data_IF_462481864351
#
_entry.id   IF_462481864351
#
_cell.length_a   1.000
_cell.length_b   1.000
_cell.length_c   1.000
_cell.angle_alpha   90.00
_cell.angle_beta   90.00
_cell.angle_gamma   90.00
#
_symmetry.space_group_name_H-M   'P 1'
#
loop_
_entity.id
_entity.type
_entity.pdbx_description
1 polymer ?
#
# COMPACT_ATOMS: atom_id res chain seq x y z
N UNK A 1 -9.68 -29.15 23.29
CA UNK A 1 -8.83 -27.64 22.96
C UNK A 1 -9.38 -26.57 22.54
N UNK A 2 -9.38 -25.92 23.05
CA UNK A 2 -10.25 -24.30 22.25
C UNK A 2 -9.50 -23.85 21.67
N UNK A 3 -9.75 -23.75 20.28
CA UNK A 3 -9.50 -22.90 19.04
C UNK A 3 -9.54 -21.52 19.70
N UNK A 4 -8.83 -21.07 20.48
CA UNK A 4 -8.83 -19.70 20.19
C UNK A 4 -8.79 -18.92 19.60
N UNK A 5 -9.57 -18.60 18.36
CA UNK A 5 -10.17 -17.41 17.39
C UNK A 5 -9.38 -16.10 17.78
N UNK A 6 -8.47 -15.47 17.54
CA UNK A 6 -7.62 -14.07 17.80
C UNK A 6 -7.77 -13.18 16.72
N UNK A 7 -9.41 -12.37 17.13
CA UNK A 7 -9.64 -11.61 15.65
C UNK A 7 -8.71 -10.51 15.82
N UNK A 8 -8.01 -10.52 14.72
CA UNK A 8 -6.76 -9.80 14.31
C UNK A 8 -7.21 -8.18 14.67
N UNK A 9 -6.70 -7.05 14.41
CA UNK A 9 -6.90 -6.05 15.06
C UNK A 9 -7.25 -5.08 13.38
N UNK A 10 -7.25 -5.69 12.56
CA UNK A 10 -7.16 -5.23 10.69
C UNK A 10 -6.11 -5.02 10.36
N UNK A 11 -4.78 -5.08 11.26
CA UNK A 11 -3.29 -4.48 11.39
C UNK A 11 -2.23 -5.79 11.26
N UNK A 12 -2.06 -6.43 10.34
CA UNK A 12 -1.28 -7.70 10.53
C UNK A 12 -0.12 -7.55 10.50
N UNK A 13 -0.03 -6.37 10.12
CA UNK A 13 1.99 -5.69 11.12
C UNK A 13 1.95 -5.84 12.73
N UNK A 14 0.57 -4.95 12.97
CA UNK A 14 0.38 -5.04 14.77
C UNK A 14 0.63 -6.42 15.41
N UNK A 15 -0.64 -7.18 15.28
CA UNK A 15 -0.88 -8.52 15.14
C UNK A 15 0.49 -9.66 15.89
N UNK A 16 1.30 -9.14 14.76
CA UNK A 16 2.97 -9.79 14.57
C UNK A 16 3.83 -9.04 15.32
N UNK A 17 3.89 -7.81 16.14
CA UNK A 17 4.62 -7.12 16.95
C UNK A 17 6.03 -6.54 15.87
N UNK A 18 5.35 -6.11 14.68
CA UNK A 18 6.47 -5.62 13.79
C UNK A 18 6.69 -3.96 13.82
N UNK A 19 7.77 -3.86 13.93
CA UNK A 19 8.22 -1.78 14.23
C UNK A 19 7.27 -1.44 13.25
N UNK A 20 7.13 -0.15 13.05
CA UNK A 20 6.02 0.34 12.00
C UNK A 20 5.04 -0.10 11.60
N UNK A 21 4.27 -0.97 12.06
CA UNK A 21 3.16 -1.65 11.72
C UNK A 21 2.17 -0.35 10.64
N UNK A 22 2.26 0.42 11.28
CA UNK A 22 1.38 1.62 10.29
C UNK A 22 1.84 1.95 9.42
N UNK A 23 3.34 2.36 9.35
CA UNK A 23 3.71 2.09 7.90
C UNK A 23 3.57 1.42 6.87
N UNK A 24 4.05 0.24 7.35
CA UNK A 24 3.97 -1.05 6.56
C UNK A 24 2.98 -1.48 6.41
N UNK A 25 1.57 -1.25 6.63
CA UNK A 25 0.06 -1.15 6.32
C UNK A 25 0.05 -0.29 5.60
N UNK A 26 0.24 1.07 5.36
CA UNK A 26 0.09 2.10 4.57
C UNK A 26 0.63 2.22 3.18
N UNK A 27 1.75 1.64 3.74
CA UNK A 27 2.96 1.44 1.71
C UNK A 27 2.04 -0.16 1.17
N UNK A 28 1.44 -1.00 1.86
CA UNK A 28 1.05 -2.47 1.42
C UNK A 28 -0.10 -2.14 0.70
N UNK A 29 -1.40 -1.48 1.13
CA UNK A 29 -2.21 -0.80 0.95
C UNK A 29 -2.11 -0.29 -0.41
N UNK A 30 -1.69 0.95 -0.18
CA UNK A 30 -1.19 1.41 -1.54
C UNK A 30 -0.63 0.57 -2.60
N UNK A 31 0.56 0.29 -2.92
CA UNK A 31 1.03 -1.18 -3.14
C UNK A 31 0.19 -1.80 -4.22
N UNK A 32 -0.42 -2.09 -3.04
CA UNK A 32 -2.24 -3.00 -3.49
C UNK A 32 -2.38 -2.64 -4.48
N UNK A 33 -3.27 -1.18 -4.41
CA UNK A 33 -3.86 -0.15 -5.59
C UNK A 33 -3.14 -0.61 -6.79
N UNK A 34 -1.51 0.26 -6.08
CA UNK A 34 -1.08 0.42 -7.60
C UNK A 34 -0.90 -1.43 -8.58
N UNK A 35 -0.70 -2.55 -7.78
CA UNK A 35 -0.25 -3.65 -8.28
C UNK A 35 -2.13 -4.07 -9.07
N UNK A 36 -3.04 -4.07 -8.62
CA UNK A 36 -4.65 -3.74 -9.14
C UNK A 36 -4.45 -3.37 -10.57
N UNK A 37 -4.55 -1.95 -10.44
CA UNK A 37 -4.52 -0.97 -11.78
C UNK A 37 -3.20 -1.83 -12.66
N UNK A 38 -2.43 -2.13 -12.36
CA UNK A 38 -0.93 -2.38 -13.16
C UNK A 38 -1.85 -3.70 -13.67
N UNK A 39 -2.77 -5.00 -13.00
CA UNK A 39 -3.46 -6.08 -13.36
C UNK A 39 -4.44 -5.88 -14.17
N UNK A 40 -5.22 -4.87 -13.77
CA UNK A 40 -6.65 -4.54 -14.57
C UNK A 40 -6.68 -3.94 -16.00
N UNK A 41 -5.01 -3.52 -16.14
CA UNK A 41 -4.74 -2.79 -17.69
C UNK A 41 -3.87 -3.82 -18.27
N UNK A 42 -3.56 -4.68 -17.35
CA UNK A 42 -3.08 -5.68 -18.37
C UNK A 42 -1.58 -5.12 -18.58
N UNK A 43 -0.90 -4.63 -18.11
CA UNK A 43 0.51 -3.80 -18.41
C UNK A 43 1.36 -5.17 -18.20
N UNK A 44 2.58 -4.90 -18.97
CA UNK A 44 3.70 -5.82 -18.97
C UNK A 44 4.63 -4.68 -17.97
N UNK A 45 5.86 -5.62 -17.30
CA UNK A 45 6.10 -4.89 -16.33
C UNK A 45 7.62 -4.02 -17.07
N UNK A 46 7.43 -4.20 -18.36
CA UNK A 46 8.14 -2.83 -19.21
C UNK A 46 7.66 -1.36 -19.29
N UNK A 47 6.38 -1.94 -19.58
CA UNK A 47 5.71 -0.53 -19.40
C UNK A 47 5.14 -0.17 -18.33
N UNK A 48 4.75 -1.00 -17.40
CA UNK A 48 4.69 -0.43 -16.47
C UNK A 48 5.90 0.43 -16.19
N UNK A 49 7.39 -0.15 -15.87
CA UNK A 49 8.58 0.70 -15.63
C UNK A 49 8.41 2.15 -16.49
N UNK A 50 8.11 2.18 -17.56
CA UNK A 50 8.08 3.30 -18.20
C UNK A 50 7.18 4.59 -17.48
N UNK A 51 5.87 4.19 -17.24
CA UNK A 51 4.54 4.94 -16.80
C UNK A 51 5.12 5.25 -15.61
N UNK A 52 6.12 4.49 -14.67
CA UNK A 52 6.00 4.82 -13.56
C UNK A 52 7.23 5.31 -13.19
N UNK A 53 8.26 5.71 -14.46
CA UNK A 53 9.71 5.90 -14.42
C UNK A 53 10.63 5.35 -13.70
N UNK A 54 10.43 3.87 -13.28
CA UNK A 54 11.29 3.50 -12.44
C UNK A 54 12.33 2.26 -13.42
N UNK A 55 12.89 1.78 -12.87
CA UNK A 55 13.70 0.40 -13.51
C UNK A 55 13.11 -1.30 -13.50
N UNK A 56 12.56 -1.62 -14.16
CA UNK A 56 12.30 -2.71 -14.13
C UNK A 56 12.19 -3.41 -12.86
N UNK A 57 13.96 -3.85 -12.39
CA UNK A 57 14.26 -4.40 -11.34
C UNK A 57 12.92 -3.98 -10.20
N UNK A 58 12.59 -2.73 -10.05
CA UNK A 58 12.03 -2.12 -9.04
C UNK A 58 10.52 -2.04 -9.25
N UNK A 59 10.25 -2.23 -10.49
CA UNK A 59 8.91 -3.30 -11.06
C UNK A 59 7.89 -4.37 -9.90
N UNK A 60 9.46 -5.24 -10.19
CA UNK A 60 9.54 -6.14 -9.79
C UNK A 60 9.21 -6.38 -8.41
N UNK A 61 10.30 -5.62 -7.51
CA UNK A 61 10.37 -5.15 -6.42
C UNK A 61 8.40 -4.49 -5.98
N UNK A 62 8.16 -4.09 -6.11
CA UNK A 62 6.42 -3.62 -5.83
C UNK A 62 5.58 -4.49 -6.68
N UNK A 63 5.76 -4.95 -7.31
CA UNK A 63 4.59 -6.50 -8.06
C UNK A 63 5.13 -7.76 -7.17
N UNK A 64 5.94 -8.06 -5.96
CA UNK A 64 6.24 -8.68 -4.89
C UNK A 64 5.87 -8.38 -3.87
N UNK A 65 5.68 -7.04 -3.44
CA UNK A 65 5.37 -6.33 -2.07
C UNK A 65 6.34 -6.19 -1.29
N UNK A 66 7.64 -5.94 -2.25
CA UNK A 66 9.29 -5.77 -1.76
C UNK A 66 9.50 -4.05 -1.45
N UNK A 67 8.63 -3.66 -0.13
CA UNK A 67 8.55 -2.73 0.22
C UNK A 67 9.32 -1.65 0.80
N UNK A 68 10.26 -2.07 1.38
CA UNK A 68 11.43 -1.13 2.27
C UNK A 68 12.41 -0.12 1.18
N UNK A 69 12.12 0.06 0.22
CA UNK A 69 12.76 1.42 -0.58
C UNK A 69 11.85 1.75 -1.65
N UNK A 70 10.29 1.96 -0.64
CA UNK A 70 9.18 2.96 -1.44
C UNK A 70 8.58 3.41 -0.16
N UNK A 71 9.05 5.03 -0.31
CA UNK A 71 7.72 5.63 0.39
C UNK A 71 7.10 6.00 -0.20
N UNK A 72 5.96 6.38 1.30
CA UNK A 72 4.35 6.52 0.73
C UNK A 72 4.15 7.66 -0.08
N UNK A 73 5.02 8.49 -0.08
CA UNK A 73 4.87 9.74 -1.20
C UNK A 73 5.09 9.25 -2.99
N UNK A 74 5.69 8.28 -2.35
CA UNK A 74 6.26 7.66 -4.36
C UNK A 74 5.24 6.17 -4.53
N UNK A 75 4.73 5.73 -3.72
CA UNK A 75 3.29 4.93 -4.11
C UNK A 75 2.25 5.84 -4.42
N UNK A 76 1.98 6.79 -3.99
CA UNK A 76 1.00 7.50 -3.91
C UNK A 76 1.06 8.52 -5.53
N UNK A 77 2.54 8.72 -5.97
CA UNK A 77 2.60 9.50 -7.21
C UNK A 77 2.23 8.31 -8.38
N UNK A 78 3.05 7.03 -7.79
CA UNK A 78 2.41 5.67 -9.24
C UNK A 78 0.83 5.70 -9.55
N UNK A 79 0.57 6.14 -8.13
CA UNK A 79 -1.08 5.98 -8.43
C UNK A 79 -1.39 7.43 -9.62
N UNK A 80 -0.86 8.42 -9.15
CA UNK A 80 -1.28 9.32 -9.75
C UNK A 80 -0.46 9.48 -10.93
N UNK A 81 0.69 8.83 -11.53
CA UNK A 81 0.90 8.63 -12.95
C UNK A 81 0.23 7.54 -13.36
N UNK A 82 -0.48 6.53 -13.09
CA UNK A 82 -1.91 5.25 -13.41
C UNK A 82 -2.94 6.44 -13.48
N UNK A 83 -3.02 7.86 -13.15
CA UNK A 83 -4.46 8.68 -13.35
C UNK A 83 -5.30 7.99 -12.42
N UNK A 84 -4.77 8.08 -11.10
CA UNK A 84 -5.86 7.98 -10.28
C UNK A 84 -5.44 9.17 -9.45
N UNK A 85 -6.46 9.81 -8.51
CA UNK A 85 -6.45 10.77 -8.02
C UNK A 85 -6.54 9.98 -6.26
N UNK A 86 -5.71 11.02 -5.77
CA UNK A 86 -4.85 10.57 -4.23
C UNK A 86 -5.69 11.85 -3.30
N UNK A 87 -6.96 11.48 -2.40
CA UNK A 87 -7.16 13.01 -1.47
C UNK A 87 -6.50 12.44 -0.21
N UNK A 88 -6.02 13.24 0.70
CA UNK A 88 -6.09 12.78 2.17
C UNK A 88 -6.92 13.59 2.65
N UNK A 89 -7.92 12.47 3.76
CA UNK A 89 -9.26 13.40 4.77
C UNK A 89 -7.74 13.07 5.69
N UNK A 90 -8.08 14.30 6.41
CA UNK A 90 -7.76 14.87 8.04
C UNK A 90 -9.03 14.95 8.73
N UNK A 91 -9.45 13.93 9.74
CA UNK A 91 -10.29 14.11 10.98
C UNK A 91 -10.00 14.04 12.12
N UNK A 92 -10.52 14.75 13.30
CA UNK A 92 -10.26 14.40 15.04
C UNK A 92 -10.65 13.21 15.06
N UNK A 93 -9.24 12.64 15.79
CA UNK A 93 -9.99 11.01 16.34
C UNK A 93 -10.51 11.92 17.96
N UNK A 94 -11.58 10.56 18.59
CA UNK A 94 -11.98 10.59 20.09
C UNK A 94 -11.20 10.24 20.72
N UNK A 95 -10.18 9.40 20.44
CA UNK A 95 -9.38 9.02 21.46
C UNK A 95 -7.83 9.68 21.00
N UNK A 96 -6.81 9.24 21.67
CA UNK A 96 -5.65 10.20 22.47
C UNK A 96 -4.36 10.04 21.25
N UNK A 97 -4.68 9.39 20.15
CA UNK A 97 -3.41 9.12 19.21
C UNK A 97 -4.34 8.46 17.98
N UNK A 98 -3.86 9.30 16.73
CA UNK A 98 -4.68 9.11 14.94
C UNK A 98 -4.19 7.97 14.52
N UNK A 99 -4.74 7.49 13.52
CA UNK A 99 -4.23 6.55 12.59
C UNK A 99 -4.04 6.62 11.25
N UNK A 100 -3.18 6.41 10.33
CA UNK A 100 -3.53 6.18 8.92
C UNK A 100 -4.02 5.14 8.73
N UNK A 101 -4.89 5.22 7.70
CA UNK A 101 -6.15 4.36 6.91
C UNK A 101 -6.08 4.69 5.36
N UNK A 102 -5.90 3.71 4.70
CA UNK A 102 -6.16 3.87 2.86
C UNK A 102 -7.31 3.31 2.61
N UNK A 103 -7.84 3.59 1.84
CA UNK A 103 -8.99 3.06 1.50
C UNK A 103 -9.05 3.37 -0.19
N UNK A 104 -8.94 2.60 -1.23
CA UNK A 104 -9.21 2.21 -2.29
C UNK A 104 -10.84 2.52 -2.87
N UNK A 105 -11.34 3.85 -3.51
CA UNK A 105 -12.70 3.40 -3.69
C UNK A 105 -12.56 3.03 -5.29
N UNK A 106 -13.12 1.99 -5.65
CA UNK A 106 -13.90 1.29 -6.45
C UNK A 106 -14.89 1.70 -7.07
#
# INVERSE_FOLDING_TARGET
MANDIIEGTGNVFADLGLPDAADRQTKTRLAMAVNAIVKERRLKQTDTARILGIPQPKVSALANYRLDHFSVEKLMSFLNALGQDVEIVIRPRREAVGHTSVFALS
#
